data_IF_150712697231
#
_entry.id   IF_150712697231
#
_cell.length_a   1.000
_cell.length_b   1.000
_cell.length_c   1.000
_cell.angle_alpha   90.00
_cell.angle_beta   90.00
_cell.angle_gamma   90.00
#
_symmetry.space_group_name_H-M   'P 1'
#
loop_
_entity.id
_entity.type
_entity.pdbx_description
1 polymer ?
#
# COMPACT_ATOMS: atom_id res chain seq x y z
N UNK A 1 22.74 0.26 -29.16
CA UNK A 1 21.24 1.23 -28.70
C UNK A 1 22.09 1.82 -27.08
N UNK A 2 21.26 2.91 -27.21
CA UNK A 2 22.25 3.49 -25.38
C UNK A 2 21.32 3.35 -24.54
N UNK A 3 22.14 2.61 -23.17
CA UNK A 3 21.41 2.06 -22.11
C UNK A 3 22.09 3.21 -21.21
N UNK A 4 21.66 4.24 -21.76
CA UNK A 4 22.50 5.60 -20.68
C UNK A 4 21.41 6.69 -20.35
N UNK A 5 21.03 6.41 -19.00
CA UNK A 5 20.06 6.52 -18.20
C UNK A 5 19.08 6.35 -16.89
N UNK A 6 19.87 4.77 -16.51
CA UNK A 6 19.71 3.78 -15.40
C UNK A 6 20.85 4.05 -14.11
N UNK A 7 20.52 4.69 -13.26
CA UNK A 7 21.61 4.73 -12.27
C UNK A 7 21.98 3.48 -12.06
N UNK A 8 23.31 3.43 -11.89
CA UNK A 8 24.25 2.06 -11.62
C UNK A 8 23.75 1.60 -10.41
N UNK A 9 23.31 0.49 -10.15
CA UNK A 9 23.12 -0.97 -9.08
C UNK A 9 23.86 -0.28 -7.51
N UNK A 10 23.18 0.12 -6.68
CA UNK A 10 23.79 0.53 -5.38
C UNK A 10 23.80 -0.26 -4.40
N UNK A 11 24.56 -0.83 -4.31
CA UNK A 11 25.14 -1.94 -3.36
C UNK A 11 25.60 -1.26 -1.96
N UNK A 12 25.45 -0.06 -1.60
CA UNK A 12 26.01 0.51 -0.45
C UNK A 12 25.34 0.42 0.71
N UNK A 13 23.82 -0.29 1.10
CA UNK A 13 23.51 -0.45 1.83
C UNK A 13 24.07 -2.31 2.32
N UNK A 14 24.02 -3.15 1.04
CA UNK A 14 24.33 -4.38 0.84
C UNK A 14 25.78 -4.50 1.78
N UNK A 15 26.71 -3.48 1.39
CA UNK A 15 28.31 -3.56 1.46
C UNK A 15 28.57 -2.94 3.19
N UNK A 16 27.31 -2.50 3.92
CA UNK A 16 27.21 -1.65 4.84
C UNK A 16 26.24 -2.64 5.89
N UNK A 17 25.71 -3.56 5.59
CA UNK A 17 25.45 -4.57 6.43
C UNK A 17 24.00 -3.83 6.66
N UNK A 18 23.33 -2.88 5.75
CA UNK A 18 22.12 -2.33 6.60
C UNK A 18 21.03 -2.37 5.48
N UNK A 19 20.33 -2.93 6.63
CA UNK A 19 18.52 -2.89 5.72
C UNK A 19 18.16 -1.69 4.73
N UNK A 20 17.46 -2.15 3.57
CA UNK A 20 16.65 -1.31 3.08
C UNK A 20 15.26 -0.67 3.87
N UNK A 21 14.86 0.17 4.04
CA UNK A 21 13.60 0.21 4.20
C UNK A 21 12.74 1.18 3.33
N UNK A 22 11.38 0.74 2.99
CA UNK A 22 10.81 1.56 2.32
C UNK A 22 9.29 1.80 3.16
N UNK A 23 8.92 3.47 3.43
CA UNK A 23 8.17 3.44 4.61
C UNK A 23 6.53 4.49 3.45
N UNK A 24 5.84 3.68 3.85
CA UNK A 24 4.62 5.00 3.38
C UNK A 24 3.18 4.83 4.63
N UNK A 25 2.60 5.92 3.95
CA UNK A 25 1.21 5.75 4.73
C UNK A 25 0.22 5.89 4.10
N UNK A 26 -1.02 5.21 4.15
CA UNK A 26 -2.37 5.00 3.77
C UNK A 26 -3.37 5.24 4.37
N UNK A 27 -3.96 5.93 4.30
CA UNK A 27 -5.60 6.38 4.78
C UNK A 27 -6.36 5.65 3.82
N UNK A 28 -7.47 5.01 4.91
CA UNK A 28 -8.58 4.37 4.13
C UNK A 28 -10.22 4.92 5.02
N UNK A 29 -10.63 5.55 4.06
CA UNK A 29 -11.90 5.63 4.33
C UNK A 29 -12.85 4.51 4.39
N UNK A 30 -13.86 4.05 5.41
CA UNK A 30 -14.38 3.53 5.95
C UNK A 30 -16.22 3.65 5.34
N UNK A 31 -16.31 4.69 4.36
CA UNK A 31 -17.51 4.49 3.80
C UNK A 31 -17.42 3.71 2.76
N UNK A 32 -18.71 3.45 2.96
CA UNK A 32 -18.97 2.06 1.46
C UNK A 32 -18.96 2.72 0.01
N UNK A 33 -18.05 2.30 -0.74
CA UNK A 33 -18.43 2.88 -2.10
C UNK A 33 -19.12 2.88 -2.91
N UNK A 34 -20.19 3.73 -3.44
CA UNK A 34 -20.75 3.29 -4.60
C UNK A 34 -20.28 3.06 -6.03
N UNK A 35 -20.64 1.74 -6.12
CA UNK A 35 -19.86 0.90 -7.46
C UNK A 35 -21.03 0.43 -8.44
N UNK A 36 -20.95 0.42 -9.90
CA UNK A 36 -21.54 0.02 -10.74
C UNK A 36 -22.13 -1.45 -10.23
N UNK A 37 -23.34 -1.51 -10.48
CA UNK A 37 -24.07 -3.12 -10.06
C UNK A 37 -24.98 -3.22 -10.89
N UNK A 38 -25.60 -4.45 -10.31
CA UNK A 38 -27.14 -5.36 -11.66
C UNK A 38 -28.31 -4.52 -10.69
N UNK A 39 -29.22 -4.28 -11.63
CA UNK A 39 -30.38 -4.52 -11.21
C UNK A 39 -31.49 -4.35 -11.99
N UNK A 40 -32.54 -5.74 -11.62
CA UNK A 40 -33.47 -5.47 -12.83
C UNK A 40 -34.04 -4.44 -13.60
N UNK A 41 -34.11 -4.21 -15.15
CA UNK A 41 -34.15 -3.58 -15.55
C UNK A 41 -35.43 -2.03 -15.42
N UNK A 42 -35.32 -0.96 -15.47
CA UNK A 42 -36.07 -0.12 -15.17
C UNK A 42 -35.90 0.09 -13.52
N UNK A 43 -35.59 -0.45 -12.42
CA UNK A 43 -35.81 -0.38 -10.97
C UNK A 43 -34.25 -0.04 -10.69
N UNK A 44 -34.29 1.05 -9.85
CA UNK A 44 -33.02 1.42 -9.33
C UNK A 44 -32.67 0.59 -7.96
N UNK A 45 -30.97 0.63 -8.63
CA UNK A 45 -30.36 -0.50 -7.17
C UNK A 45 -30.32 0.46 -6.14
N UNK A 46 -30.54 -0.29 -5.31
CA UNK A 46 -30.85 -0.44 -3.50
C UNK A 46 -29.27 -0.70 -3.01
N UNK A 47 -28.40 -0.25 -2.87
CA UNK A 47 -27.24 -0.83 -2.40
C UNK A 47 -27.52 -0.61 -0.71
N UNK A 48 -27.44 -1.36 0.25
CA UNK A 48 -27.35 -1.25 1.65
C UNK A 48 -26.10 -1.44 2.14
N UNK A 49 -25.82 -0.41 3.26
CA UNK A 49 -24.74 -0.14 3.70
C UNK A 49 -24.21 0.06 4.62
N UNK A 50 -23.56 -0.19 6.03
CA UNK A 50 -23.20 0.46 7.48
C UNK A 50 -22.67 2.18 6.56
N UNK A 51 -23.04 3.20 7.04
CA UNK A 51 -22.23 4.30 6.97
C UNK A 51 -22.19 4.91 7.99
N UNK A 52 -20.70 4.60 8.08
CA UNK A 52 -20.01 5.07 8.78
C UNK A 52 -18.52 6.26 8.35
N UNK A 53 -18.67 7.60 8.57
CA UNK A 53 -17.76 8.72 8.11
C UNK A 53 -16.23 8.46 9.11
N UNK A 54 -15.88 6.88 9.58
CA UNK A 54 -14.93 6.60 9.88
C UNK A 54 -13.60 6.84 9.27
N UNK A 55 -12.18 6.92 9.31
CA UNK A 55 -11.33 6.91 8.97
C UNK A 55 -10.32 6.35 9.30
N UNK A 56 -9.35 5.18 8.96
CA UNK A 56 -7.98 4.70 9.49
C UNK A 56 -7.51 4.74 8.26
N UNK A 57 -6.30 5.27 9.37
CA UNK A 57 -4.68 5.40 8.65
C UNK A 57 -3.64 4.31 9.39
N UNK A 58 -2.92 3.94 8.22
CA UNK A 58 -1.86 3.16 8.18
C UNK A 58 -0.92 3.37 8.38
N UNK A 59 0.84 3.00 8.68
CA UNK A 59 2.00 3.29 8.46
C UNK A 59 2.43 1.99 8.39
N UNK A 60 3.34 1.69 7.02
CA UNK A 60 3.57 0.68 6.92
C UNK A 60 5.47 0.75 6.15
N UNK A 61 5.95 -0.21 6.52
CA UNK A 61 7.25 -0.55 5.53
C UNK A 61 7.76 -1.82 4.95
N UNK A 62 8.45 -1.40 4.15
CA UNK A 62 8.65 -2.86 3.61
C UNK A 62 10.51 -2.82 3.69
N UNK A 63 10.74 -3.75 4.03
CA UNK A 63 12.00 -4.06 5.22
C UNK A 63 12.64 -5.21 4.12
N UNK A 64 13.99 -4.88 2.95
CA UNK A 64 14.74 -5.77 3.25
C UNK A 64 15.98 -6.22 3.76
N UNK A 65 16.37 -6.94 4.61
CA UNK A 65 17.58 -7.60 5.21
C UNK A 65 18.60 -8.13 4.24
N UNK A 66 19.67 -7.06 4.53
CA UNK A 66 20.99 -7.50 3.26
C UNK A 66 21.45 -8.82 3.93
N UNK A 67 21.56 -9.58 4.95
CA UNK A 67 21.57 -10.99 5.45
C UNK A 67 21.38 -12.32 4.85
N UNK A 68 20.10 -11.56 5.43
CA UNK A 68 18.98 -12.85 5.47
C UNK A 68 18.25 -13.33 3.63
N UNK A 69 18.22 -12.27 2.87
CA UNK A 69 17.58 -11.55 1.58
C UNK A 69 16.14 -11.95 2.41
N UNK A 70 15.23 -11.79 3.34
CA UNK A 70 13.91 -11.66 4.13
C UNK A 70 13.10 -10.29 3.36
N UNK A 71 11.78 -10.70 2.97
CA UNK A 71 10.87 -9.49 2.94
C UNK A 71 9.98 -8.87 4.27
N UNK A 72 10.12 -8.16 5.26
CA UNK A 72 8.92 -8.10 6.30
C UNK A 72 8.37 -7.00 6.12
N UNK A 73 7.74 -7.15 6.47
CA UNK A 73 6.16 -6.15 6.63
C UNK A 73 5.95 -5.31 7.87
N UNK A 74 6.07 -4.77 8.26
CA UNK A 74 5.75 -4.17 9.51
C UNK A 74 4.56 -2.71 9.55
N UNK A 75 3.50 -3.16 10.16
CA UNK A 75 2.71 -1.94 10.33
C UNK A 75 2.50 -1.62 11.26
N UNK A 76 1.21 -0.75 11.54
CA UNK A 76 0.62 -0.17 12.71
C UNK A 76 -0.41 1.04 12.20
N UNK A 77 -1.82 0.89 13.24
CA UNK A 77 -2.51 1.81 12.84
C UNK A 77 -2.54 3.48 13.07
N UNK A 78 -2.89 4.55 12.82
CA UNK A 78 -2.58 5.88 13.36
C UNK A 78 -4.33 5.97 13.80
N UNK A 79 -3.90 6.13 15.27
CA UNK A 79 -5.44 6.81 15.43
C UNK A 79 -6.84 7.41 14.81
#
# INVERSE_FOLDING_TARGET
>A
MSTTGLATDRKKAKRRGASVVFIDETGFRLQPVNRRTWAPRGVTPIQRAWGTYDRLSIIGAVTLSPQRQRIGLPFRNLR
#
